data_IF_079452757258
#
_entry.id   IF_079452757258
#
_cell.length_a   1.000
_cell.length_b   1.000
_cell.length_c   1.000
_cell.angle_alpha   90.00
_cell.angle_beta   90.00
_cell.angle_gamma   90.00
#
_symmetry.space_group_name_H-M   'P 1'
#
loop_
_entity.id
_entity.type
_entity.pdbx_description
1 polymer ?
#
# COMPACT_ATOMS: atom_id res chain seq x y z
N UNK A 1 -6.14 5.86 -11.66
CA UNK A 1 -6.58 5.67 -10.17
C UNK A 1 -5.66 6.16 -9.12
N UNK A 2 -6.39 6.98 -8.54
CA UNK A 2 -5.55 7.86 -7.82
C UNK A 2 -5.16 7.25 -6.13
N UNK A 3 -4.12 7.37 -5.88
CA UNK A 3 -3.95 7.04 -4.33
C UNK A 3 -3.46 8.31 -3.15
N UNK A 4 -3.90 7.84 -2.32
CA UNK A 4 -3.28 8.84 -1.08
C UNK A 4 -2.54 7.72 -0.12
N UNK A 5 -1.59 8.30 -0.03
CA UNK A 5 -0.74 8.11 1.11
C UNK A 5 -0.30 8.92 2.29
N UNK A 6 -1.10 8.57 3.16
CA UNK A 6 -1.36 9.03 4.32
C UNK A 6 0.01 8.22 5.32
N UNK A 7 1.19 9.29 5.57
CA UNK A 7 1.68 9.28 6.46
C UNK A 7 1.71 9.17 7.88
N UNK A 8 2.03 8.92 8.67
CA UNK A 8 2.20 9.09 10.38
C UNK A 8 3.17 8.68 10.99
N UNK A 9 4.04 9.25 10.94
CA UNK A 9 6.04 8.92 11.79
C UNK A 9 6.60 10.27 12.16
N UNK A 10 6.70 10.38 13.51
CA UNK A 10 6.99 11.29 14.26
C UNK A 10 8.41 12.07 13.42
N UNK A 11 9.14 11.26 13.29
CA UNK A 11 10.21 11.94 12.51
C UNK A 11 10.83 11.39 10.95
N UNK A 12 9.88 11.01 10.37
CA UNK A 12 10.04 11.17 8.84
C UNK A 12 11.52 11.50 8.44
N UNK A 13 12.28 12.30 8.63
CA UNK A 13 13.76 12.84 8.65
C UNK A 13 14.57 11.99 9.00
N UNK A 14 14.72 11.92 10.07
CA UNK A 14 15.34 10.14 10.93
C UNK A 14 15.26 9.13 10.20
N UNK A 15 14.51 8.75 9.61
CA UNK A 15 13.65 7.09 9.40
C UNK A 15 14.43 6.73 7.60
N UNK A 16 15.39 5.86 7.76
CA UNK A 16 16.16 5.60 6.47
C UNK A 16 14.83 4.89 5.82
N UNK A 17 14.32 4.03 6.53
CA UNK A 17 13.06 3.08 5.82
C UNK A 17 11.42 4.03 5.09
N UNK A 18 11.69 5.35 5.97
CA UNK A 18 10.53 6.50 5.09
C UNK A 18 11.05 7.14 4.17
N UNK A 19 12.37 8.01 4.21
CA UNK A 19 12.91 8.21 3.02
C UNK A 19 12.97 6.98 2.52
N UNK A 20 13.47 6.05 2.24
CA UNK A 20 13.60 4.68 0.65
C UNK A 20 12.27 4.28 0.18
N UNK A 21 10.53 4.73 1.10
CA UNK A 21 9.67 4.61 0.88
C UNK A 21 9.36 5.92 0.21
N UNK A 22 9.65 6.81 0.57
CA UNK A 22 9.15 8.11 -0.23
C UNK A 22 9.94 8.37 -1.19
N UNK A 23 10.99 7.93 -1.25
CA UNK A 23 11.49 8.08 -2.79
C UNK A 23 11.56 6.93 -3.83
N UNK A 24 10.78 6.01 -3.39
CA UNK A 24 10.32 4.98 -3.92
C UNK A 24 9.39 5.03 -4.85
N UNK A 25 8.19 5.49 -4.08
CA UNK A 25 7.29 6.29 -5.10
C UNK A 25 7.32 6.96 -6.54
N UNK A 26 6.45 6.17 -7.33
CA UNK A 26 6.75 6.56 -8.82
C UNK A 26 6.33 8.26 -9.17
N UNK A 27 6.77 8.24 -9.67
CA UNK A 27 6.60 10.12 -10.34
C UNK A 27 5.48 10.20 -10.98
N UNK A 28 4.07 10.43 -10.39
CA UNK A 28 3.20 10.33 -10.93
C UNK A 28 2.10 11.29 -9.96
N UNK A 29 1.30 12.02 -11.19
CA UNK A 29 0.01 13.01 -10.78
C UNK A 29 -0.98 12.10 -9.66
N UNK A 30 -0.85 10.76 -10.01
CA UNK A 30 -1.85 9.95 -9.26
C UNK A 30 -1.89 9.68 -7.76
N UNK A 31 -0.29 10.04 -7.19
CA UNK A 31 -0.30 9.71 -5.89
C UNK A 31 -0.32 11.13 -5.37
N UNK A 32 -0.38 11.05 -4.42
CA UNK A 32 -0.58 11.95 -3.60
C UNK A 32 -0.06 11.82 -2.01
N UNK A 33 1.19 12.12 -1.40
CA UNK A 33 2.23 11.46 -0.51
C UNK A 33 1.50 13.04 0.34
N UNK A 34 1.21 12.73 1.62
CA UNK A 34 0.43 13.47 2.81
C UNK A 34 0.92 12.96 4.44
N UNK A 35 2.19 13.56 4.33
CA UNK A 35 2.58 13.61 6.19
C UNK A 35 1.73 14.13 7.16
N UNK A 36 1.02 13.66 7.86
CA UNK A 36 0.69 14.19 9.08
C UNK A 36 1.11 15.15 9.93
N UNK A 37 2.09 14.49 10.55
CA UNK A 37 2.94 15.50 11.44
C UNK A 37 3.91 16.64 10.81
N UNK A 38 3.98 16.31 9.61
CA UNK A 38 4.67 17.83 9.14
C UNK A 38 3.44 18.77 8.85
N UNK A 39 2.22 18.22 8.67
CA UNK A 39 0.60 18.88 8.02
C UNK A 39 -0.01 19.58 9.29
N UNK A 40 0.14 19.06 10.26
CA UNK A 40 -0.54 19.13 11.69
C UNK A 40 0.77 18.94 12.43
N UNK A 41 1.92 19.95 12.74
CA UNK A 41 3.00 19.83 13.50
C UNK A 41 2.07 20.44 15.10
N UNK A 42 1.16 21.32 15.10
CA UNK A 42 0.03 21.23 16.60
C UNK A 42 -0.85 20.05 16.95
N UNK A 43 -1.17 19.61 15.65
CA UNK A 43 -2.11 18.47 16.06
C UNK A 43 -3.56 18.76 15.61
N UNK A 44 -3.51 20.09 15.18
CA UNK A 44 -4.89 20.68 14.93
C UNK A 44 -5.16 20.52 13.65
N UNK A 45 -5.75 19.36 13.59
CA UNK A 45 -6.34 18.98 12.12
C UNK A 45 -7.72 19.07 11.43
N UNK A 46 -6.83 19.86 9.81
CA UNK A 46 -8.27 20.56 9.50
C UNK A 46 -9.21 19.44 8.54
N UNK A 47 -9.97 18.81 9.34
CA UNK A 47 -10.97 18.26 8.73
C UNK A 47 -11.63 18.19 7.69
N UNK A 48 -11.84 19.90 6.81
CA UNK A 48 -12.23 19.80 5.71
C UNK A 48 -11.82 19.41 4.45
N UNK A 49 -10.33 19.63 4.89
CA UNK A 49 -9.40 19.48 3.76
C UNK A 49 -8.77 18.27 3.28
N UNK A 50 -8.75 17.46 4.69
CA UNK A 50 -7.99 15.93 5.15
C UNK A 50 -9.75 15.30 3.95
N UNK A 51 -11.23 15.33 4.80
CA UNK A 51 -12.21 14.90 4.20
C UNK A 51 -11.80 14.89 2.40
N UNK A 52 -11.88 16.11 1.70
CA UNK A 52 -11.61 16.75 0.29
C UNK A 52 -10.15 15.84 0.20
N UNK A 53 -9.44 15.51 0.34
CA UNK A 53 -8.30 14.26 -0.01
C UNK A 53 -9.19 13.19 -0.24
N UNK A 54 -9.16 12.85 0.77
CA UNK A 54 -10.13 11.25 0.79
C UNK A 54 -11.24 11.16 -0.28
N UNK A 55 -11.76 12.43 -1.33
CA UNK A 55 -13.35 12.12 -1.97
C UNK A 55 -12.53 12.23 -3.27
N UNK A 56 -11.04 12.81 -3.48
CA UNK A 56 -10.51 13.01 -4.66
C UNK A 56 -9.37 12.20 -4.87
N UNK A 57 -9.51 10.68 -4.14
CA UNK A 57 -8.56 9.61 -4.54
C UNK A 57 -9.59 8.19 -3.98
N UNK A 58 -9.36 6.75 -5.09
CA UNK A 58 -9.95 5.71 -5.21
C UNK A 58 -9.13 5.01 -3.83
N UNK A 59 -7.84 5.02 -3.53
CA UNK A 59 -6.89 4.15 -2.70
C UNK A 59 -6.60 5.16 -2.12
N UNK A 60 -6.64 4.75 -0.54
CA UNK A 60 -6.28 5.24 0.59
C UNK A 60 -5.68 4.34 1.15
N UNK A 61 -3.95 5.06 1.68
CA UNK A 61 -3.11 4.31 2.26
C UNK A 61 -2.80 4.83 3.85
N UNK A 62 -2.56 3.98 4.82
CA UNK A 62 -2.33 4.39 5.82
C UNK A 62 -0.77 3.44 6.43
N UNK A 63 0.00 4.49 5.80
CA UNK A 63 1.71 4.09 6.03
C UNK A 63 2.14 4.84 7.24
N UNK A 64 2.62 3.54 8.08
CA UNK A 64 3.01 3.94 9.24
C UNK A 64 4.02 2.75 10.20
N UNK A 65 5.01 2.81 11.15
CA UNK A 65 5.61 2.38 12.00
C UNK A 65 4.71 1.43 12.90
N UNK A 66 5.24 0.37 12.73
CA UNK A 66 4.08 -0.58 14.05
C UNK A 66 5.01 -0.01 15.19
N UNK A 67 4.18 0.74 16.10
CA UNK A 67 4.57 1.08 17.37
C UNK A 67 3.70 0.30 18.68
N UNK A 68 4.00 0.05 19.35
CA UNK A 68 3.12 -1.32 20.35
C UNK A 68 2.34 -1.45 19.80
N UNK A 69 2.25 -2.19 18.90
CA UNK A 69 0.96 -3.31 17.96
C UNK A 69 -0.04 -2.29 17.26
N UNK A 70 0.27 -0.86 17.40
CA UNK A 70 -0.57 0.15 16.66
C UNK A 70 -0.07 0.89 15.66
N UNK A 71 -0.66 2.18 15.15
CA UNK A 71 0.21 3.50 14.96
C UNK A 71 0.33 4.31 15.72
N UNK A 72 0.64 5.28 15.18
CA UNK A 72 1.45 6.58 15.99
C UNK A 72 0.30 6.99 16.20
N UNK A 73 0.22 8.34 17.94
CA UNK A 73 -1.33 8.54 18.13
C UNK A 73 -1.87 9.66 16.83
N UNK A 74 -1.14 10.33 15.84
CA UNK A 74 -2.07 11.42 15.18
C UNK A 74 -2.50 10.34 14.13
N UNK A 75 -2.33 9.28 13.96
CA UNK A 75 -3.17 8.59 12.76
C UNK A 75 -4.42 7.72 13.32
N UNK A 76 -4.15 7.53 14.63
CA UNK A 76 -5.45 7.77 15.88
C UNK A 76 -6.51 9.13 15.58
N UNK A 77 -5.95 9.89 16.06
CA UNK A 77 -6.74 11.04 16.27
C UNK A 77 -6.84 11.72 14.75
N UNK A 78 -6.60 11.45 13.52
CA UNK A 78 -7.11 11.69 12.32
C UNK A 78 -8.18 10.70 12.27
N UNK A 79 -8.14 9.19 12.53
CA UNK A 79 -8.79 9.05 11.98
C UNK A 79 -9.93 9.37 13.20
N UNK A 80 -10.11 9.84 14.64
CA UNK A 80 -11.32 10.36 15.38
C UNK A 80 -11.90 11.41 14.59
N UNK A 81 -11.32 12.42 14.13
CA UNK A 81 -11.50 13.45 13.43
C UNK A 81 -12.23 14.04 12.15
N UNK A 82 -11.71 12.95 11.41
CA UNK A 82 -11.91 12.83 9.86
C UNK A 82 -12.57 11.95 9.72
N UNK A 83 -13.14 10.82 10.30
CA UNK A 83 -14.12 9.87 9.60
C UNK A 83 -15.60 9.65 10.61
N UNK A 84 -16.21 11.28 10.53
CA UNK A 84 -17.50 11.36 11.17
C UNK A 84 -18.71 11.17 10.58
N UNK A 85 -19.82 11.11 11.35
CA UNK A 85 -20.74 10.94 10.78
C UNK A 85 -21.19 12.01 9.47
N UNK A 86 -22.17 12.13 9.05
CA UNK A 86 -22.60 12.48 7.98
C UNK A 86 -21.17 12.53 6.88
N UNK A 87 -20.60 11.95 6.92
CA UNK A 87 -19.28 12.02 5.87
C UNK A 87 -18.75 10.36 5.51
N UNK A 88 -18.46 9.70 6.65
CA UNK A 88 -17.92 8.31 6.67
C UNK A 88 -18.61 7.29 6.41
N UNK A 89 -20.06 7.74 7.37
CA UNK A 89 -20.52 6.59 8.09
C UNK A 89 -22.08 7.25 8.25
N UNK A 90 -22.97 6.68 8.86
CA UNK A 90 -24.61 7.26 9.16
C UNK A 90 -25.29 7.87 8.04
N UNK A 91 -26.18 8.28 8.45
CA UNK A 91 -27.08 8.57 7.47
C UNK A 91 -26.42 9.92 6.35
N UNK A 92 -26.20 9.94 5.34
CA UNK A 92 -25.52 10.31 4.32
C UNK A 92 -24.14 10.28 4.09
N UNK A 93 -23.47 9.74 5.41
CA UNK A 93 -21.92 9.28 4.86
C UNK A 93 -21.81 8.14 4.26
N UNK A 94 -21.42 8.22 3.08
CA UNK A 94 -21.08 7.34 1.99
C UNK A 94 -19.95 7.97 0.85
N UNK A 95 -19.16 8.55 1.27
CA UNK A 95 -18.08 9.31 1.11
C UNK A 95 -16.74 8.35 0.79
N UNK A 96 -17.00 7.10 1.43
CA UNK A 96 -15.91 6.17 1.17
C UNK A 96 -15.93 4.76 0.74
N UNK A 97 -17.25 4.90 0.24
CA UNK A 97 -18.06 3.55 0.33
C UNK A 97 -17.38 3.02 -1.21
N UNK A 98 -16.73 1.83 -1.47
CA UNK A 98 -16.33 1.24 -2.86
C UNK A 98 -14.52 1.63 -2.59
N UNK A 99 -14.44 2.23 -1.99
CA UNK A 99 -12.59 2.85 -1.63
C UNK A 99 -11.93 1.68 -1.54
N UNK A 100 -10.81 2.02 -1.60
CA UNK A 100 -9.73 0.89 -0.68
C UNK A 100 -8.83 1.45 0.25
N UNK A 101 -8.82 0.33 1.31
CA UNK A 101 -7.74 0.97 2.67
C UNK A 101 -6.76 -0.06 2.48
N UNK A 102 -5.15 0.22 2.16
CA UNK A 102 -4.51 -0.30 2.40
C UNK A 102 -3.51 0.06 3.27
N UNK A 103 -2.45 -1.17 3.94
CA UNK A 103 -1.80 -0.38 5.07
C UNK A 103 -0.08 -0.79 4.76
N UNK A 104 0.52 0.43 5.09
CA UNK A 104 1.44 -0.33 4.83
C UNK A 104 2.52 0.26 5.97
N UNK A 105 3.32 -1.01 6.73
CA UNK A 105 4.12 -0.80 7.90
C UNK A 105 5.49 -1.28 8.14
N UNK A 106 5.40 -0.42 8.45
CA UNK A 106 7.27 -0.72 9.32
C UNK A 106 7.51 -1.25 10.31
N UNK A 107 8.26 -2.82 10.36
CA UNK A 107 7.86 -3.47 11.68
C UNK A 107 9.33 -3.76 11.51
N UNK A 108 10.02 -3.51 13.12
CA UNK A 108 11.10 -3.51 13.74
C UNK A 108 11.50 -5.90 14.20
N UNK A 109 10.29 -6.33 14.22
CA UNK A 109 10.03 -7.55 14.70
C UNK A 109 10.52 -8.32 13.25
N UNK A 110 10.93 -9.48 13.28
CA UNK A 110 10.98 -10.52 11.90
C UNK A 110 9.37 -11.15 11.89
N UNK A 111 9.02 -11.05 10.41
CA UNK A 111 7.64 -11.89 10.08
C UNK A 111 7.26 -13.50 10.87
N UNK A 112 8.49 -14.10 11.18
CA UNK A 112 8.06 -15.67 11.87
C UNK A 112 8.20 -15.30 13.38
N UNK A 113 7.83 -14.04 13.64
CA UNK A 113 7.35 -13.85 15.12
C UNK A 113 6.15 -13.72 15.29
N UNK A 114 5.58 -13.45 14.26
CA UNK A 114 3.99 -12.64 14.15
C UNK A 114 3.15 -14.30 13.87
N UNK A 115 3.21 -15.22 14.89
CA UNK A 115 2.29 -16.29 14.54
C UNK A 115 2.59 -17.29 15.82
N UNK A 116 1.41 -17.76 16.12
CA UNK A 116 1.20 -18.98 17.01
C UNK A 116 2.11 -19.64 17.79
N UNK A 117 2.86 -19.69 18.41
CA UNK A 117 4.26 -20.38 19.05
C UNK A 117 5.69 -19.30 18.71
N UNK A 118 5.22 -18.44 17.83
CA UNK A 118 6.73 -17.12 17.62
C UNK A 118 6.72 -16.21 19.24
N UNK A 119 7.53 -15.28 19.11
CA UNK A 119 7.34 -14.23 20.17
C UNK A 119 6.85 -13.51 20.49
N UNK A 120 5.90 -13.15 19.26
CA UNK A 120 4.38 -12.30 19.48
C UNK A 120 3.49 -13.20 19.39
N UNK A 121 3.27 -14.34 19.58
CA UNK A 121 2.09 -15.05 19.71
C UNK A 121 1.32 -14.74 19.15
N UNK A 122 0.97 -13.47 18.01
CA UNK A 122 -0.33 -13.23 17.38
C UNK A 122 0.13 -12.81 15.87
N UNK A 123 -0.78 -13.73 15.18
CA UNK A 123 -0.73 -13.19 13.71
C UNK A 123 -0.79 -11.66 13.44
N UNK A 124 0.13 -11.15 12.39
CA UNK A 124 0.12 -9.28 12.17
C UNK A 124 -1.13 -9.37 11.90
N UNK A 125 -2.12 -9.78 10.72
CA UNK A 125 -3.31 -9.47 10.89
C UNK A 125 -3.89 -9.83 11.83
N UNK A 126 -4.19 -10.08 13.27
CA UNK A 126 -5.00 -10.37 13.93
C UNK A 126 -4.99 -8.79 15.16
N UNK A 127 -3.26 -7.94 14.91
CA UNK A 127 -2.93 -6.69 15.26
C UNK A 127 -3.72 -5.71 14.80
N UNK A 128 -4.20 -6.11 13.26
CA UNK A 128 -4.60 -4.75 12.14
C UNK A 128 -6.17 -5.11 11.99
N UNK A 129 -6.87 -6.16 13.31
CA UNK A 129 -8.62 -5.99 12.76
C UNK A 129 -8.94 -4.48 13.30
N UNK A 130 -8.30 -3.70 13.96
CA UNK A 130 -9.18 -2.42 14.17
C UNK A 130 -9.52 -1.77 13.22
N UNK A 131 -8.14 -1.76 11.67
CA UNK A 131 -8.65 -0.87 10.67
C UNK A 131 -9.02 -1.56 9.94
N UNK A 132 -8.97 -2.85 9.73
CA UNK A 132 -10.12 -3.80 8.60
C UNK A 132 -11.49 -3.68 9.37
N UNK A 133 -11.92 -3.38 10.63
CA UNK A 133 -13.38 -2.84 10.97
C UNK A 133 -13.23 -1.70 10.66
N UNK A 134 -12.80 -0.79 10.47
CA UNK A 134 -12.90 0.57 10.13
C UNK A 134 -13.35 0.37 8.69
N UNK A 135 -12.89 -0.15 7.73
CA UNK A 135 -12.67 -0.25 5.81
C UNK A 135 -14.26 -0.51 6.33
N UNK A 136 -14.52 -1.64 6.74
CA UNK A 136 -15.62 -2.46 6.88
C UNK A 136 -17.02 -1.55 7.11
N UNK A 137 -16.65 -0.73 8.17
CA UNK A 137 -17.70 0.19 8.18
C UNK A 137 -18.43 1.42 7.72
N UNK A 138 -17.25 1.75 7.16
CA UNK A 138 -17.22 2.97 5.98
C UNK A 138 -17.41 2.53 4.40
N UNK A 139 -17.59 1.03 4.20
CA UNK A 139 -17.70 0.37 3.21
C UNK A 139 -16.27 0.41 2.24
N UNK A 140 -15.65 0.07 2.18
CA UNK A 140 -14.10 0.29 1.73
C UNK A 140 -13.94 -1.77 1.76
N UNK A 141 -12.90 -1.64 0.79
CA UNK A 141 -12.46 -2.67 0.41
C UNK A 141 -10.55 -2.86 1.17
N UNK A 142 -11.13 -3.47 2.19
CA UNK A 142 -9.67 -3.63 2.89
C UNK A 142 -8.67 -4.58 2.19
N UNK A 143 -7.19 -4.07 2.10
CA UNK A 143 -6.56 -4.40 1.16
C UNK A 143 -5.50 -5.61 2.20
N UNK A 144 -4.76 -6.58 1.76
CA UNK A 144 -3.66 -7.29 2.04
C UNK A 144 -2.56 -6.23 2.95
N UNK A 145 -2.46 -6.42 3.67
CA UNK A 145 -1.20 -5.50 4.75
C UNK A 145 0.06 -5.48 3.95
N UNK A 146 0.51 -4.43 3.73
CA UNK A 146 1.98 -4.08 3.18
C UNK A 146 3.06 -4.26 4.25
N UNK A 147 3.47 -5.50 5.34
CA UNK A 147 4.32 -5.37 6.01
C UNK A 147 5.98 -5.48 5.38
N UNK A 148 6.63 -4.50 6.39
CA UNK A 148 7.82 -4.72 5.91
C UNK A 148 8.74 -4.65 7.41
N UNK A 149 9.40 -6.29 7.23
CA UNK A 149 9.89 -6.55 8.47
C UNK A 149 11.55 -6.13 8.66
N UNK A 150 12.05 -5.65 9.15
CA UNK A 150 13.01 -5.31 9.51
C UNK A 150 13.84 -5.01 8.36
N UNK A 151 13.52 -3.85 7.89
CA UNK A 151 13.86 -2.98 7.31
C UNK A 151 15.39 -2.55 7.01
N UNK A 152 15.86 -2.25 7.93
CA UNK A 152 17.14 -2.15 8.39
C UNK A 152 18.60 -3.15 7.95
N UNK A 153 18.07 -4.27 8.30
CA UNK A 153 19.09 -5.57 7.92
C UNK A 153 18.64 -5.95 6.66
N UNK A 154 17.98 -5.74 5.74
CA UNK A 154 17.56 -5.89 4.31
C UNK A 154 18.66 -5.58 3.07
N UNK A 155 19.59 -6.34 2.75
CA UNK A 155 20.57 -5.93 1.69
C UNK A 155 20.07 -5.17 0.42
N UNK A 156 20.67 -4.74 -0.07
CA UNK A 156 20.48 -3.99 -1.25
C UNK A 156 19.28 -4.40 -2.50
N UNK A 157 19.82 -5.68 -2.87
CA UNK A 157 18.55 -6.45 -3.65
C UNK A 157 17.40 -6.42 -2.92
N UNK A 158 16.89 -6.84 -1.55
CA UNK A 158 15.73 -6.74 -1.07
C UNK A 158 15.32 -5.62 -1.11
N UNK A 159 15.35 -4.12 -0.82
CA UNK A 159 15.36 -3.29 -1.17
C UNK A 159 14.95 -3.03 -2.15
N UNK A 160 15.64 -3.32 -3.71
CA UNK A 160 15.12 -2.68 -4.84
C UNK A 160 14.29 -4.10 -4.76
N UNK A 161 13.59 -5.04 -4.71
CA UNK A 161 13.09 -5.91 -4.75
C UNK A 161 11.21 -4.78 -4.13
N UNK A 162 11.43 -4.24 -2.45
CA UNK A 162 10.57 -4.17 -1.57
C UNK A 162 10.37 -2.63 -2.60
N UNK A 163 11.01 -2.03 -3.34
CA UNK A 163 10.49 -0.84 -3.67
C UNK A 163 9.54 -1.35 -5.08
N UNK A 164 9.99 -2.23 -6.03
CA UNK A 164 9.06 -2.70 -7.07
C UNK A 164 7.74 -3.17 -6.72
N UNK A 165 7.92 -4.00 -5.30
CA UNK A 165 6.47 -4.32 -4.48
C UNK A 165 5.67 -3.33 -4.16
N UNK A 166 6.35 -2.60 -3.47
CA UNK A 166 5.72 -1.43 -3.22
C UNK A 166 5.14 -0.04 -4.07
N UNK A 167 5.83 0.23 -4.83
CA UNK A 167 5.42 0.97 -6.40
C UNK A 167 3.89 0.23 -6.66
N UNK A 168 3.94 -1.35 -6.87
CA UNK A 168 3.04 -2.50 -7.92
C UNK A 168 1.60 -2.22 -6.59
N UNK A 169 1.71 -1.50 -5.14
CA UNK A 169 0.88 -1.53 -3.92
C UNK A 169 0.19 -0.66 -4.69
N UNK A 170 0.86 0.60 -4.68
CA UNK A 170 0.36 1.73 -4.80
C UNK A 170 0.06 2.25 -6.58
N UNK A 171 -0.17 1.09 -7.09
CA UNK A 171 -0.47 1.66 -8.69
C UNK A 171 -1.21 0.96 -9.25
N UNK A 172 -1.18 -1.05 -9.10
CA UNK A 172 -1.97 -2.03 -9.55
C UNK A 172 -3.50 -1.50 -8.88
N UNK A 173 -4.36 -2.13 -10.21
CA UNK A 173 -5.73 -2.00 -9.50
C UNK A 173 -5.95 -3.81 -8.58
N UNK A 174 -5.00 -4.58 -9.55
CA UNK A 174 -5.41 -5.90 -8.79
C UNK A 174 -4.06 -6.48 -8.85
N UNK A 175 -3.68 -7.18 -8.15
CA UNK A 175 -1.93 -8.00 -8.14
C UNK A 175 -2.06 -9.26 -8.67
N UNK A 176 -2.96 -9.95 -9.52
CA UNK A 176 -2.84 -10.66 -10.43
C UNK A 176 -1.32 -10.26 -11.50
N UNK A 177 -1.17 -11.86 -11.57
CA UNK A 177 -0.01 -12.21 -12.52
C UNK A 177 0.09 -10.89 -13.36
N UNK A 178 -1.11 -11.18 -14.58
CA UNK A 178 -0.97 -10.59 -15.62
C UNK A 178 -0.86 -8.44 -15.79
N UNK A 179 -1.30 -8.63 -14.61
CA UNK A 179 -1.27 -6.70 -13.84
C UNK A 179 -0.16 -6.72 -13.57
N UNK A 180 0.33 -7.26 -13.13
CA UNK A 180 1.91 -7.09 -12.35
C UNK A 180 3.23 -7.11 -13.77
N UNK A 181 2.77 -8.25 -14.30
CA UNK A 181 3.79 -8.23 -15.80
C UNK A 181 3.17 -7.20 -16.54
N UNK A 182 2.07 -7.10 -16.92
CA UNK A 182 2.29 -5.42 -17.90
C UNK A 182 2.47 -4.65 -17.08
N UNK A 183 2.50 -4.06 -15.90
CA UNK A 183 3.16 -3.21 -15.10
C UNK A 183 4.27 -2.99 -15.41
N UNK A 184 5.15 -4.25 -15.37
CA UNK A 184 6.56 -4.74 -15.62
C UNK A 184 7.28 -3.66 -17.03
N UNK A 185 6.36 -4.26 -18.11
CA UNK A 185 6.59 -3.84 -19.17
C UNK A 185 6.59 -2.52 -19.28
N UNK A 186 5.53 -1.93 -18.75
CA UNK A 186 4.81 -0.66 -18.64
C UNK A 186 6.34 0.01 -18.02
N UNK A 187 7.22 0.08 -17.37
CA UNK A 187 8.02 0.40 -16.30
C UNK A 187 9.33 0.65 -17.30
N UNK A 188 9.55 -0.58 -17.98
CA UNK A 188 10.69 -0.83 -18.87
C UNK A 188 10.46 -0.12 -20.21
N UNK A 189 9.34 0.40 -20.79
CA UNK A 189 9.48 0.89 -21.76
C UNK A 189 9.56 2.43 -21.09
N UNK A 190 8.78 2.78 -20.30
CA UNK A 190 9.38 4.39 -20.12
C UNK A 190 10.90 4.48 -19.68
N UNK A 191 11.41 3.35 -19.30
CA UNK A 191 13.11 3.55 -19.39
C UNK A 191 13.45 3.35 -20.25
N UNK A 192 13.49 2.54 -21.59
CA UNK A 192 13.94 2.27 -22.53
C UNK A 192 14.73 3.31 -23.93
N UNK A 193 15.55 3.10 -23.80
CA UNK A 193 16.38 3.85 -24.70
C UNK A 193 17.15 3.09 -25.62
N UNK A 194 17.22 1.59 -25.01
CA UNK A 194 18.16 0.76 -25.32
C UNK A 194 17.31 -1.03 -26.30
N UNK A 195 17.98 -1.11 -27.25
CA UNK A 195 17.46 -2.32 -27.81
C UNK A 195 17.86 -3.47 -27.07
N UNK A 196 18.37 -3.15 -26.06
CA UNK A 196 18.26 -4.74 -24.76
C UNK A 196 16.86 -4.56 -24.33
N UNK A 197 16.47 -3.48 -24.08
CA UNK A 197 15.67 -3.70 -23.39
C UNK A 197 14.43 -4.15 -24.03
N UNK A 198 13.97 -3.99 -25.38
CA UNK A 198 12.96 -4.61 -26.60
C UNK A 198 12.98 -5.52 -25.87
N UNK A 199 14.10 -6.52 -26.33
CA UNK A 199 14.67 -8.17 -26.72
C UNK A 199 13.98 -8.68 -25.07
N UNK A 200 14.46 -7.94 -24.07
CA UNK A 200 13.45 -8.34 -22.74
C UNK A 200 12.11 -8.56 -22.81
N UNK A 201 11.73 -7.21 -23.34
CA UNK A 201 9.92 -6.91 -23.45
C UNK A 201 9.68 -8.49 -23.68
N UNK A 202 9.84 -8.49 -25.65
CA UNK A 202 9.99 -9.45 -26.31
C UNK A 202 9.54 -10.93 -25.61
N UNK A 203 10.40 -11.15 -25.26
CA UNK A 203 10.85 -12.33 -24.08
C UNK A 203 9.28 -12.06 -23.36
N UNK A 204 9.46 -11.28 -22.70
CA UNK A 204 8.39 -11.62 -21.29
C UNK A 204 6.71 -11.72 -21.71
N UNK A 205 6.47 -10.88 -23.38
CA UNK A 205 5.32 -10.85 -23.80
C UNK A 205 4.95 -12.15 -24.21
N UNK A 206 5.99 -12.88 -24.51
CA UNK A 206 6.18 -14.72 -25.27
C UNK A 206 5.92 -15.30 -24.04
N UNK A 207 6.40 -15.40 -23.22
CA UNK A 207 6.04 -16.12 -21.83
C UNK A 207 4.89 -16.01 -21.66
N UNK A 208 3.94 -14.50 -21.06
CA UNK A 208 2.61 -14.43 -20.79
C UNK A 208 2.12 -15.35 -21.95
N UNK A 209 2.08 -15.00 -23.05
CA UNK A 209 1.17 -15.97 -24.04
C UNK A 209 1.25 -17.31 -23.88
N UNK A 210 2.59 -18.12 -23.71
CA UNK A 210 2.58 -19.49 -23.02
C UNK A 210 2.07 -19.92 -21.78
N UNK A 211 2.24 -18.38 -20.78
CA UNK A 211 1.34 -18.75 -19.74
C UNK A 211 -0.37 -19.32 -19.82
N UNK A 212 -1.07 -17.99 -20.54
CA UNK A 212 -2.27 -18.30 -20.85
C UNK A 212 -2.46 -19.33 -21.81
N UNK A 213 -1.53 -19.49 -22.75
CA UNK A 213 -2.02 -21.06 -23.75
C UNK A 213 -1.88 -22.62 -22.74
N UNK A 214 -0.73 -22.23 -21.23
CA UNK A 214 -0.92 -23.81 -20.59
C UNK A 214 -2.48 -23.47 -19.80
N UNK A 215 -2.79 -22.28 -19.11
CA UNK A 215 -4.10 -22.29 -18.18
C UNK A 215 -5.56 -22.87 -18.87
N UNK A 216 -5.59 -22.01 -20.54
CA UNK A 216 -6.53 -22.48 -21.45
C UNK A 216 -6.72 -24.56 -21.93
N UNK A 217 -5.38 -25.03 -21.67
CA UNK A 217 -4.98 -25.97 -21.62
C UNK A 217 -5.77 -27.10 -20.64
N UNK A 218 -5.35 -26.38 -19.29
CA UNK A 218 -5.40 -27.04 -17.87
C UNK A 218 -7.31 -26.58 -17.59
N UNK A 219 -8.02 -25.47 -18.33
CA UNK A 219 -8.79 -25.25 -18.02
C UNK A 219 -10.01 -26.38 -18.87
N UNK A 220 -9.78 -27.12 -20.18
CA UNK A 220 -10.37 -27.42 -21.44
C UNK A 220 -10.14 -29.20 -21.18
N UNK A 221 -8.85 -29.42 -20.44
CA UNK A 221 -8.29 -30.92 -20.47
C UNK A 221 -8.90 -31.64 -19.41
N UNK A 222 -9.27 -30.73 -18.24
CA UNK A 222 -9.96 -31.61 -16.70
C UNK A 222 -11.61 -31.79 -17.00
N UNK A 223 -12.35 -32.40 -18.28
CA UNK A 223 -13.06 -32.97 -18.36
C UNK A 223 -13.02 -34.41 -18.96
#
# INVERSE_FOLDING_TARGET
MKTLVIVSHPDVQGSNSQQFLKESLPVSEDITYHHLETTYPDENINRQAEQALLVAHDRIIFQFPLYWYSSPPLLKKWQDEVLTEGFAYGVGGQALVGKELGLVLTVGIAEQAYQAGGAEQFALSQLLIPYQAVANKVGMRFLAPFAIHQFQYMTEREQQALLIRYQQYMTLPDLSLSARVNWFIEQLEAEADSFEMDQVIDVIEDLQLEIDEMRLHLNYGGR
#
